data_IF_057431064364
#
_entry.id   IF_057431064364
#
_cell.length_a   1.000
_cell.length_b   1.000
_cell.length_c   1.000
_cell.angle_alpha   90.00
_cell.angle_beta   90.00
_cell.angle_gamma   90.00
#
_symmetry.space_group_name_H-M   'P 1'
#
loop_
_entity.id
_entity.type
_entity.pdbx_description
1 polymer ?
#
# COMPACT_ATOMS: atom_id res chain seq x y z
N UNK A 1 -11.49 -40.15 -7.08
CA UNK A 1 -12.88 -39.55 -6.80
C UNK A 1 -12.52 -38.56 -5.54
N UNK A 2 -12.60 -37.43 -5.16
CA UNK A 2 -12.14 -37.00 -4.11
C UNK A 2 -12.92 -35.35 -4.29
N UNK A 3 -13.40 -35.73 -2.72
CA UNK A 3 -15.02 -34.16 -2.78
C UNK A 3 -13.73 -33.10 -2.10
N UNK A 4 -14.39 -32.12 -1.65
CA UNK A 4 -13.79 -31.05 -1.54
C UNK A 4 -14.18 -30.93 0.48
N UNK A 5 -13.09 -30.36 0.83
CA UNK A 5 -13.75 -30.15 2.64
C UNK A 5 -13.27 -28.70 2.78
N UNK A 6 -13.63 -27.63 2.89
CA UNK A 6 -13.70 -26.85 3.94
C UNK A 6 -12.86 -25.93 4.35
N UNK A 7 -13.09 -24.16 3.44
CA UNK A 7 -12.48 -23.54 4.13
C UNK A 7 -13.24 -22.64 5.46
N UNK A 8 -12.98 -22.28 6.21
CA UNK A 8 -14.00 -21.91 7.14
C UNK A 8 -14.82 -20.95 6.75
N UNK A 9 -16.09 -20.75 6.73
CA UNK A 9 -17.21 -19.61 6.80
C UNK A 9 -16.78 -18.56 6.84
N UNK A 10 -16.39 -17.18 5.99
CA UNK A 10 -15.89 -16.34 6.26
C UNK A 10 -17.48 -15.59 6.80
N UNK A 11 -17.48 -15.12 8.31
CA UNK A 11 -18.81 -14.43 8.55
C UNK A 11 -18.79 -13.52 8.08
N UNK A 12 -19.78 -13.19 7.15
CA UNK A 12 -20.74 -11.84 6.89
C UNK A 12 -21.01 -11.45 7.90
N UNK A 13 -20.61 -10.35 8.41
CA UNK A 13 -21.11 -8.99 9.55
C UNK A 13 -21.62 -8.25 8.73
N UNK A 14 -22.98 -7.39 9.52
CA UNK A 14 -23.77 -6.39 9.16
C UNK A 14 -22.71 -5.53 9.09
N UNK A 15 -23.78 -4.34 8.90
CA UNK A 15 -23.16 -2.70 9.51
C UNK A 15 -24.01 -3.02 10.24
N UNK A 16 -24.58 -2.88 10.97
CA UNK A 16 -25.27 -3.30 12.78
C UNK A 16 -24.35 -3.78 13.38
N UNK A 17 -23.76 -5.12 12.97
CA UNK A 17 -22.63 -5.89 13.53
C UNK A 17 -21.61 -5.33 13.98
N UNK A 18 -20.62 -4.64 12.64
CA UNK A 18 -19.95 -3.52 13.22
C UNK A 18 -20.38 -2.57 13.56
N UNK A 19 -21.01 -2.02 13.32
CA UNK A 19 -21.91 -0.51 14.87
C UNK A 19 -21.56 -0.93 15.96
N UNK A 20 -21.90 -2.36 16.45
CA UNK A 20 -21.88 -2.19 17.46
C UNK A 20 -20.19 -2.90 18.58
N UNK A 21 -19.71 -3.35 17.04
CA UNK A 21 -18.03 -3.71 18.20
C UNK A 21 -17.58 -2.16 18.14
N UNK A 22 -17.53 -1.17 17.06
CA UNK A 22 -17.06 -0.18 17.59
C UNK A 22 -18.04 0.72 18.30
N UNK A 23 -17.96 1.08 20.12
CA UNK A 23 -18.71 2.06 20.52
C UNK A 23 -18.53 3.53 20.39
N UNK A 24 -18.61 3.89 19.26
CA UNK A 24 -18.57 5.19 18.10
C UNK A 24 -19.82 6.19 18.64
N UNK A 25 -20.13 6.47 19.85
CA UNK A 25 -20.89 7.69 20.06
C UNK A 25 -20.14 8.31 21.02
N UNK A 26 -19.44 8.80 20.76
CA UNK A 26 -18.12 9.68 21.80
C UNK A 26 -17.10 10.67 21.14
N UNK A 27 -16.67 10.39 19.92
CA UNK A 27 -16.25 10.99 19.12
C UNK A 27 -16.26 11.81 17.76
N UNK A 28 -17.22 12.83 18.03
CA UNK A 28 -17.39 13.45 16.44
C UNK A 28 -17.91 14.87 17.12
N UNK A 29 -17.07 15.82 17.37
CA UNK A 29 -17.47 17.17 17.21
C UNK A 29 -18.00 18.06 16.62
N UNK A 30 -18.90 18.74 16.72
CA UNK A 30 -19.97 18.95 16.04
C UNK A 30 -19.97 20.25 14.98
N UNK A 31 -18.63 20.93 14.72
CA UNK A 31 -18.37 21.90 13.82
C UNK A 31 -16.66 21.03 13.05
N UNK A 32 -16.96 20.72 11.75
CA UNK A 32 -15.90 21.01 10.46
C UNK A 32 -16.45 21.30 9.75
N UNK A 33 -16.86 23.03 9.58
CA UNK A 33 -16.76 23.64 8.63
C UNK A 33 -15.17 24.24 8.32
N UNK A 34 -14.20 23.69 7.38
CA UNK A 34 -13.52 23.74 6.60
C UNK A 34 -12.29 22.77 7.14
N UNK A 35 -12.21 21.41 5.83
CA UNK A 35 -11.22 21.23 5.60
C UNK A 35 -11.39 20.52 4.74
N UNK A 36 -11.96 20.72 3.28
CA UNK A 36 -12.32 19.64 2.04
C UNK A 36 -10.46 20.02 1.90
N UNK A 37 -9.59 19.16 2.08
CA UNK A 37 -7.70 18.75 1.32
C UNK A 37 -8.39 18.81 0.07
N UNK A 38 -8.30 19.80 -0.73
CA UNK A 38 -8.43 19.40 -2.07
C UNK A 38 -7.34 18.52 -2.85
N UNK A 39 -7.73 17.43 -3.29
CA UNK A 39 -6.86 16.78 -3.74
C UNK A 39 -6.32 17.11 -5.32
N UNK A 40 -5.93 18.24 -5.03
CA UNK A 40 -5.09 19.41 -6.44
C UNK A 40 -3.73 19.66 -6.14
N UNK A 41 -2.89 18.16 -6.13
CA UNK A 41 -1.55 19.34 -6.44
C UNK A 41 -0.53 17.46 -6.34
N UNK A 42 -0.93 16.48 -6.53
CA UNK A 42 -0.14 15.25 -6.71
C UNK A 42 -0.10 15.02 -8.47
N UNK A 43 0.68 15.45 -8.91
CA UNK A 43 0.65 15.27 -10.18
C UNK A 43 1.12 13.33 -10.40
N UNK A 44 -0.50 12.93 -10.46
CA UNK A 44 -0.46 11.78 -10.72
C UNK A 44 -0.38 11.63 -12.20
N UNK A 45 0.73 10.82 -12.65
CA UNK A 45 1.19 10.95 -14.01
C UNK A 45 -0.13 9.21 -14.30
N UNK A 46 -1.13 10.43 -14.61
CA UNK A 46 -2.19 9.82 -15.61
C UNK A 46 -1.87 8.67 -16.49
N UNK A 47 -1.36 7.46 -16.39
CA UNK A 47 -1.26 6.69 -17.70
C UNK A 47 -3.15 6.38 -18.34
N UNK A 48 -2.86 7.34 -19.17
CA UNK A 48 -3.85 7.33 -20.20
C UNK A 48 -4.48 5.69 -19.94
N UNK A 49 -5.97 5.71 -20.06
CA UNK A 49 -6.70 5.04 -20.58
C UNK A 49 -6.09 3.83 -21.74
N UNK A 50 -5.28 2.83 -21.92
CA UNK A 50 -5.25 2.09 -22.66
C UNK A 50 -4.54 0.78 -22.09
N UNK A 51 -5.14 -0.78 -21.98
CA UNK A 51 -4.45 -1.62 -21.49
C UNK A 51 -3.16 -1.85 -21.39
N UNK A 52 -2.44 -1.30 -20.40
CA UNK A 52 -0.45 -1.48 -20.86
C UNK A 52 -0.12 -2.98 -21.41
N UNK A 53 -0.86 -4.14 -21.13
CA UNK A 53 -0.59 -5.27 -21.40
C UNK A 53 -1.51 -6.11 -21.75
N UNK A 54 -2.16 -6.10 -22.32
CA UNK A 54 -3.46 -6.88 -22.88
C UNK A 54 -3.08 -8.40 -23.21
N UNK A 55 -1.96 -8.69 -23.39
CA UNK A 55 -1.48 -9.97 -23.51
C UNK A 55 -1.79 -11.30 -22.18
N UNK A 56 -1.81 -10.07 -20.83
CA UNK A 56 -2.30 -10.75 -19.79
C UNK A 56 -3.25 -10.37 -18.92
N UNK A 57 -4.37 -10.06 -20.16
CA UNK A 57 -5.27 -9.87 -19.56
C UNK A 57 -6.46 -11.16 -19.19
N UNK A 58 -6.11 -12.66 -19.82
CA UNK A 58 -6.94 -13.64 -19.43
C UNK A 58 -6.10 -14.05 -18.07
N UNK A 59 -6.17 -14.97 -17.17
CA UNK A 59 -6.20 -15.49 -16.22
C UNK A 59 -4.83 -16.56 -16.38
N UNK A 60 -5.25 -16.97 -17.33
CA UNK A 60 -4.61 -18.28 -17.60
C UNK A 60 -3.25 -17.81 -18.32
N UNK A 61 -3.24 -16.56 -18.68
CA UNK A 61 -1.79 -16.03 -19.45
C UNK A 61 -0.87 -15.64 -18.35
N UNK A 62 -1.99 -15.07 -17.40
CA UNK A 62 -1.15 -14.58 -15.97
C UNK A 62 -0.54 -15.43 -15.34
N UNK A 63 -1.30 -17.11 -14.98
CA UNK A 63 -0.38 -18.31 -14.49
C UNK A 63 0.61 -18.84 -15.12
N UNK A 64 0.71 -18.34 -16.53
CA UNK A 64 1.39 -19.12 -17.53
C UNK A 64 2.89 -18.42 -17.51
N UNK A 65 2.91 -17.39 -17.16
CA UNK A 65 4.14 -16.30 -17.04
C UNK A 65 4.73 -16.44 -15.59
N UNK A 66 4.17 -17.40 -15.21
CA UNK A 66 5.01 -18.37 -13.94
C UNK A 66 5.96 -19.70 -14.08
N UNK A 67 5.88 -20.02 -15.37
CA UNK A 67 6.42 -21.48 -15.91
C UNK A 67 7.41 -21.67 -15.22
N UNK A 68 8.97 -20.59 -15.09
CA UNK A 68 10.51 -20.52 -14.75
C UNK A 68 10.02 -19.91 -13.18
N UNK A 69 8.95 -19.87 -12.37
CA UNK A 69 9.23 -19.15 -10.91
C UNK A 69 9.86 -19.68 -10.13
N UNK A 70 10.95 -19.76 -9.44
CA UNK A 70 11.69 -20.37 -8.89
C UNK A 70 11.52 -19.84 -7.34
N UNK A 71 10.79 -18.98 -6.70
CA UNK A 71 10.55 -18.40 -5.37
C UNK A 71 9.76 -19.41 -4.37
N UNK A 72 10.34 -20.18 -3.25
CA UNK A 72 9.76 -20.99 -2.23
C UNK A 72 9.10 -19.73 -1.22
N UNK A 73 9.91 -18.77 -1.28
CA UNK A 73 9.07 -17.49 -0.50
C UNK A 73 7.99 -16.74 -0.26
N UNK A 74 7.03 -17.52 -1.27
CA UNK A 74 6.10 -16.27 -2.34
C UNK A 74 4.52 -16.87 -2.19
N UNK A 75 3.80 -16.11 -2.21
CA UNK A 75 2.49 -16.55 -1.89
C UNK A 75 1.87 -17.30 -3.04
N UNK A 76 0.75 -18.10 -3.02
CA UNK A 76 0.90 -18.81 -4.23
C UNK A 76 0.37 -18.22 -5.35
N UNK A 77 1.53 -18.53 -6.69
CA UNK A 77 1.37 -17.70 -7.49
C UNK A 77 0.06 -17.63 -8.49
N UNK A 78 -1.12 -18.73 -8.49
CA UNK A 78 -2.52 -18.12 -8.39
C UNK A 78 -2.83 -17.37 -8.01
N UNK A 79 -2.82 -16.70 -6.89
CA UNK A 79 -3.33 -15.57 -6.03
C UNK A 79 -2.82 -14.73 -6.62
N UNK A 80 -1.22 -14.71 -6.35
CA UNK A 80 -0.43 -13.24 -7.55
C UNK A 80 -1.33 -13.25 -8.71
N UNK A 81 -1.38 -14.09 -9.67
CA UNK A 81 -2.10 -13.92 -10.75
C UNK A 81 -3.64 -13.61 -11.05
N UNK A 82 -4.52 -14.01 -9.85
CA UNK A 82 -6.01 -13.69 -9.51
C UNK A 82 -5.62 -11.84 -9.31
N UNK A 83 -5.16 -11.38 -8.42
CA UNK A 83 -4.87 -10.32 -7.86
C UNK A 83 -4.25 -9.13 -8.92
N UNK A 84 -4.57 -10.07 -10.36
CA UNK A 84 -4.19 -8.89 -12.01
C UNK A 84 -2.40 -8.90 -11.89
N UNK A 85 -1.51 -9.37 -11.03
CA UNK A 85 -0.12 -9.95 -11.66
C UNK A 85 -0.11 -10.85 -12.79
N UNK A 86 1.11 -10.78 -13.29
CA UNK A 86 1.76 -11.84 -14.45
C UNK A 86 3.21 -11.67 -13.92
N UNK A 87 4.30 -12.56 -13.86
CA UNK A 87 5.73 -12.46 -14.07
C UNK A 87 6.50 -11.89 -14.93
N UNK A 88 7.58 -11.47 -14.47
CA UNK A 88 8.29 -9.93 -15.86
C UNK A 88 9.10 -11.56 -16.24
N UNK A 89 9.55 -12.38 -15.98
CA UNK A 89 10.67 -13.18 -15.78
C UNK A 89 11.90 -13.16 -15.08
N UNK A 90 11.82 -11.45 -14.17
CA UNK A 90 13.15 -11.41 -13.73
C UNK A 90 12.75 -11.24 -12.23
N UNK A 91 13.79 -11.68 -11.37
CA UNK A 91 13.62 -11.96 -9.99
C UNK A 91 12.36 -12.65 -9.79
N UNK A 92 11.68 -11.79 -8.57
CA UNK A 92 10.52 -12.17 -8.05
C UNK A 92 9.70 -10.82 -8.78
N UNK A 93 9.94 -10.26 -9.53
CA UNK A 93 9.58 -8.88 -9.94
C UNK A 93 7.54 -9.27 -10.94
N UNK A 94 6.92 -8.98 -10.04
CA UNK A 94 5.19 -9.10 -10.39
C UNK A 94 4.63 -7.79 -11.06
N UNK A 95 3.75 -7.71 -12.69
CA UNK A 95 3.43 -6.47 -13.33
C UNK A 95 1.95 -6.48 -12.82
N UNK A 96 1.32 -6.29 -12.79
CA UNK A 96 0.20 -5.50 -12.76
C UNK A 96 -0.06 -5.45 -14.46
N UNK A 97 -1.15 -5.91 -15.31
CA UNK A 97 -1.65 -6.08 -16.56
C UNK A 97 -1.90 -4.72 -16.83
N UNK A 98 -2.96 -4.34 -15.98
CA UNK A 98 -3.96 -3.09 -16.21
C UNK A 98 -3.00 -1.51 -15.91
N UNK A 99 -2.21 -1.46 -14.53
CA UNK A 99 -2.00 -0.37 -14.22
C UNK A 99 -0.47 -0.50 -13.96
N UNK A 100 -0.12 -1.34 -14.49
CA UNK A 100 1.59 -1.45 -14.69
C UNK A 100 2.47 -1.46 -13.16
N UNK A 101 1.98 -1.40 -12.08
CA UNK A 101 2.71 -1.30 -11.13
C UNK A 101 3.13 -2.96 -10.83
N UNK A 102 4.55 -2.45 -10.48
CA UNK A 102 5.26 -3.83 -9.91
C UNK A 102 5.68 -3.93 -8.45
N UNK A 103 5.42 -5.12 -8.25
CA UNK A 103 5.52 -5.74 -6.54
C UNK A 103 6.60 -6.80 -6.61
N UNK A 104 7.34 -7.27 -5.85
CA UNK A 104 8.57 -7.49 -5.30
C UNK A 104 8.96 -7.84 -4.26
N UNK A 105 10.07 -8.42 -3.80
CA UNK A 105 10.46 -8.63 -2.08
C UNK A 105 8.98 -9.17 -1.69
N UNK A 106 8.51 -10.47 -2.23
CA UNK A 106 7.29 -11.04 -1.70
C UNK A 106 7.17 -11.89 -0.68
N UNK A 107 6.39 -11.80 0.44
CA UNK A 107 6.54 -12.89 1.44
C UNK A 107 5.36 -14.12 1.57
N UNK A 108 5.70 -15.34 2.08
CA UNK A 108 4.96 -16.25 1.73
C UNK A 108 3.53 -16.25 2.58
N UNK A 109 3.21 -15.02 3.38
CA UNK A 109 2.00 -14.76 4.14
C UNK A 109 1.72 -13.29 3.56
N UNK A 110 2.19 -12.60 2.51
CA UNK A 110 1.62 -11.71 1.76
C UNK A 110 0.04 -11.96 0.99
N UNK A 111 -0.59 -10.71 1.39
CA UNK A 111 -1.86 -10.80 0.18
C UNK A 111 -1.89 -9.79 -0.92
N UNK A 112 -1.74 -10.82 -2.20
CA UNK A 112 -1.30 -9.91 -3.19
C UNK A 112 -2.49 -8.85 -3.75
N UNK A 113 -3.61 -8.78 -3.11
CA UNK A 113 -4.54 -7.99 -3.52
C UNK A 113 -4.33 -6.86 -2.05
N UNK A 114 -3.75 -7.32 -1.84
CA UNK A 114 -3.14 -5.81 -0.17
C UNK A 114 -2.01 -5.42 -0.73
N UNK A 115 -1.13 -6.22 -1.19
CA UNK A 115 -0.45 -5.20 -1.86
C UNK A 115 0.07 -4.60 -3.02
N UNK A 116 -1.16 -4.85 -3.68
CA UNK A 116 -1.93 -3.83 -5.19
C UNK A 116 -2.62 -2.78 -4.48
N UNK A 117 -3.32 -2.75 -3.60
CA UNK A 117 -3.59 -1.69 -2.86
C UNK A 117 -2.95 -0.04 -2.60
N UNK A 118 -1.86 -1.05 -1.68
CA UNK A 118 -0.36 0.05 -1.09
C UNK A 118 -0.23 0.25 -2.10
N UNK A 119 0.52 -0.64 -3.88
CA UNK A 119 1.48 -0.03 -5.12
C UNK A 119 0.44 0.84 -5.64
N UNK A 120 -0.60 0.94 -5.82
CA UNK A 120 -1.72 1.45 -6.71
C UNK A 120 -3.40 1.32 -6.24
N UNK A 121 -3.88 2.24 -5.59
CA UNK A 121 -4.81 2.16 -4.96
C UNK A 121 -6.08 2.61 -6.10
N UNK A 122 -5.61 3.28 -7.32
CA UNK A 122 -6.83 3.85 -8.33
C UNK A 122 -6.72 2.96 -9.32
N UNK A 123 -6.18 1.90 -9.27
CA UNK A 123 -6.02 1.04 -10.51
C UNK A 123 -7.51 0.37 -11.02
N UNK A 124 -8.11 1.06 -12.16
CA UNK A 124 -9.05 0.31 -12.43
C UNK A 124 -9.43 -1.55 -12.49
N UNK A 125 -8.60 -1.99 -12.58
CA UNK A 125 -8.87 -3.54 -12.53
C UNK A 125 -9.08 -3.69 -10.70
N UNK A 126 -9.05 -3.26 -9.91
CA UNK A 126 -8.87 -3.36 -8.30
C UNK A 126 -9.91 -3.09 -7.95
N UNK A 127 -10.35 -1.89 -8.68
CA UNK A 127 -12.00 -1.05 -8.38
C UNK A 127 -13.25 -2.28 -8.92
N UNK A 128 -12.94 -2.92 -9.93
CA UNK A 128 -13.83 -3.95 -10.51
C UNK A 128 -13.84 -5.30 -9.83
N UNK A 129 -12.87 -5.63 -9.01
CA UNK A 129 -12.64 -6.74 -8.52
C UNK A 129 -12.15 -6.81 -6.79
N UNK A 130 -12.59 -5.86 -6.43
CA UNK A 130 -12.65 -5.12 -4.82
C UNK A 130 -13.12 -4.44 -4.32
N UNK A 131 -13.73 -4.18 -3.57
CA UNK A 131 -14.99 -3.49 -2.55
C UNK A 131 -14.12 -2.04 -2.22
N UNK A 132 -14.69 -0.54 -2.73
CA UNK A 132 -14.07 0.30 -3.15
C UNK A 132 -13.93 0.95 -1.46
N UNK A 133 -15.09 0.45 -0.25
CA UNK A 133 -14.76 1.10 0.73
C UNK A 133 -13.25 -0.10 1.62
N UNK A 134 -13.34 -1.13 0.82
CA UNK A 134 -12.08 -1.96 1.18
C UNK A 134 -11.06 -1.61 0.77
N UNK A 135 -10.72 -0.92 -0.65
CA UNK A 135 -9.49 -0.98 -0.94
C UNK A 135 -8.78 1.00 0.01
N UNK A 136 -10.32 1.73 0.05
CA UNK A 136 -9.96 3.05 0.86
C UNK A 136 -9.53 2.51 2.08
N UNK A 137 -10.28 1.65 2.79
CA UNK A 137 -9.46 1.36 4.35
C UNK A 137 -8.91 0.91 4.40
N UNK A 138 -7.97 -0.21 3.33
CA UNK A 138 -6.69 -0.63 3.46
C UNK A 138 -5.44 0.34 3.43
N UNK A 139 -5.99 1.31 2.29
CA UNK A 139 -4.97 2.23 1.76
C UNK A 139 -4.57 3.71 2.92
N UNK A 140 -5.60 3.90 3.42
CA UNK A 140 -6.01 5.05 4.64
C UNK A 140 -5.27 4.69 5.56
N UNK A 141 -5.64 3.35 6.35
CA UNK A 141 -5.00 2.36 7.50
C UNK A 141 -3.14 2.88 7.02
N UNK A 142 -2.67 2.32 6.36
CA UNK A 142 -1.35 2.22 5.45
C UNK A 142 -0.95 3.75 5.99
N UNK A 143 -1.53 4.81 4.91
CA UNK A 143 -1.15 6.40 5.58
C UNK A 143 -0.93 6.53 6.74
N UNK A 144 -2.22 6.24 7.30
CA UNK A 144 -1.56 6.24 8.57
C UNK A 144 -0.85 6.04 9.39
N UNK A 145 -0.52 4.77 9.14
CA UNK A 145 0.83 4.09 9.46
C UNK A 145 2.22 4.92 9.32
N UNK A 146 1.97 4.82 8.23
CA UNK A 146 3.64 5.69 7.64
C UNK A 146 3.93 6.75 7.98
N UNK A 147 3.21 7.75 8.62
CA UNK A 147 2.65 9.11 9.08
C UNK A 147 3.70 9.34 10.08
N UNK A 148 4.00 8.13 11.06
CA UNK A 148 5.03 8.25 11.82
C UNK A 148 6.63 7.25 11.98
N UNK A 149 6.69 6.98 11.00
CA UNK A 149 7.86 5.93 10.60
C UNK A 149 8.37 6.91 9.91
N UNK A 150 10.09 6.61 9.33
CA UNK A 150 11.34 7.20 9.34
C UNK A 150 11.08 6.94 8.02
N UNK A 151 11.17 8.29 7.01
CA UNK A 151 11.13 8.13 5.82
C UNK A 151 12.18 7.41 4.52
N UNK A 152 13.23 7.05 5.17
CA UNK A 152 14.23 6.61 4.88
C UNK A 152 14.36 5.10 5.11
N UNK A 153 14.51 4.37 6.51
CA UNK A 153 14.31 2.96 6.69
C UNK A 153 13.48 2.48 6.73
N UNK A 154 11.70 3.04 6.69
CA UNK A 154 10.75 2.77 6.70
C UNK A 154 10.28 1.27 8.30
N UNK A 155 11.02 1.62 9.07
CA UNK A 155 11.71 0.97 10.15
C UNK A 155 11.20 1.16 11.48
N UNK A 156 11.98 2.36 11.97
CA UNK A 156 12.10 3.50 13.05
C UNK A 156 11.09 4.56 13.01
N UNK A 157 10.43 4.80 14.37
CA UNK A 157 9.83 6.54 14.62
C UNK A 157 10.92 7.23 14.04
N UNK A 158 9.68 8.45 13.44
CA UNK A 158 10.11 10.09 13.12
C UNK A 158 10.56 10.49 14.71
N UNK A 159 11.99 11.07 14.64
CA UNK A 159 12.30 10.94 16.28
C UNK A 159 12.96 12.24 15.94
N UNK A 160 13.49 12.99 14.66
CA UNK A 160 14.41 13.88 14.67
C UNK A 160 14.09 15.49 13.75
N UNK A 161 14.18 16.20 13.99
CA UNK A 161 13.93 17.59 13.48
C UNK A 161 15.17 17.96 12.87
N UNK A 162 14.80 18.65 11.54
CA UNK A 162 15.86 19.46 10.87
C UNK A 162 15.58 20.63 10.81
N UNK A 163 16.93 21.68 11.13
CA UNK A 163 16.70 22.95 11.38
C UNK A 163 17.77 23.14 9.85
N UNK A 164 17.01 24.47 8.60
CA UNK A 164 15.83 25.53 9.23
C UNK A 164 14.27 25.10 9.50
N UNK A 165 14.12 23.71 8.31
CA UNK A 165 13.16 23.85 7.57
C UNK A 165 12.08 23.11 8.50
N UNK A 166 12.41 22.70 9.70
CA UNK A 166 11.11 22.02 10.85
C UNK A 166 10.98 20.49 10.65
N UNK A 167 11.39 19.97 9.65
CA UNK A 167 10.93 18.86 9.19
C UNK A 167 10.90 17.65 10.16
N UNK A 168 9.78 16.74 10.53
CA UNK A 168 10.60 15.74 10.99
C UNK A 168 9.66 14.30 10.30
N UNK A 169 11.07 13.68 9.84
CA UNK A 169 10.62 12.93 8.24
C UNK A 169 11.62 11.67 8.52
N UNK A 170 12.64 11.67 9.26
CA UNK A 170 13.68 10.61 9.69
C UNK A 170 13.18 9.97 11.32
N UNK A 171 14.22 9.00 11.38
CA UNK A 171 14.56 8.63 12.52
C UNK A 171 15.95 8.93 13.03
N UNK A 172 16.39 9.10 14.12
CA UNK A 172 17.58 9.61 14.57
C UNK A 172 18.93 8.83 14.25
N UNK A 173 18.92 7.67 13.24
CA UNK A 173 20.02 6.70 12.48
C UNK A 173 19.98 6.86 11.21
N UNK A 174 18.78 7.73 10.85
CA UNK A 174 19.15 7.73 9.45
C UNK A 174 19.37 9.37 8.81
N UNK A 175 18.71 9.76 9.96
CA UNK A 175 18.88 11.86 10.02
C UNK A 175 20.64 12.10 9.97
N UNK A 176 21.39 11.25 10.91
CA UNK A 176 22.45 11.54 11.80
C UNK A 176 23.26 12.62 10.64
N UNK A 177 23.30 11.13 9.40
CA UNK A 177 24.38 11.96 8.62
C UNK A 177 23.94 13.18 7.04
N UNK A 178 22.76 12.93 7.36
CA UNK A 178 22.01 14.14 6.17
C UNK A 178 22.24 15.25 6.33
N UNK A 179 22.99 15.96 5.28
CA UNK A 179 23.22 16.98 5.14
C UNK A 179 21.89 18.00 4.22
N UNK A 180 20.94 17.30 3.80
CA UNK A 180 19.76 17.82 3.27
C UNK A 180 18.45 17.15 3.79
N UNK A 181 16.89 17.96 4.11
CA UNK A 181 16.19 17.61 4.35
C UNK A 181 15.93 16.51 3.24
N UNK A 182 15.27 15.40 3.58
CA UNK A 182 14.64 14.88 2.70
C UNK A 182 13.12 15.17 2.18
N UNK A 183 12.31 15.79 2.75
CA UNK A 183 10.94 16.44 2.64
C UNK A 183 11.22 17.48 1.44
N UNK A 184 12.61 18.41 1.77
CA UNK A 184 12.11 19.57 1.25
C UNK A 184 13.46 20.10 0.36
N UNK A 185 14.74 19.17 0.73
CA UNK A 185 15.54 19.51 0.07
C UNK A 185 16.54 20.77 0.63
N UNK A 186 15.98 21.11 1.72
CA UNK A 186 16.68 22.61 2.38
C UNK A 186 17.94 21.81 3.17
N UNK A 187 19.33 22.87 2.64
CA UNK A 187 20.84 22.03 3.79
C UNK A 187 20.37 22.54 5.43
N UNK A 188 20.66 20.97 5.74
CA UNK A 188 20.57 21.05 7.32
C UNK A 188 21.40 21.77 8.12
N UNK A 189 21.35 22.66 8.98
CA UNK A 189 22.35 23.74 10.00
C UNK A 189 22.36 23.07 11.13
N UNK A 190 21.58 22.20 11.56
CA UNK A 190 21.06 21.98 13.18
C UNK A 190 20.27 20.68 12.96
N UNK A 191 20.43 20.12 14.26
CA UNK A 191 18.97 18.92 14.16
C UNK A 191 18.60 18.36 15.78
N UNK A 192 17.37 18.51 15.76
CA UNK A 192 16.75 18.09 17.09
C UNK A 192 16.37 17.07 17.38
N UNK A 193 16.53 16.22 18.93
CA UNK A 193 15.81 15.26 18.55
C UNK A 193 14.52 15.41 19.22
N UNK A 194 13.55 14.57 18.62
CA UNK A 194 11.83 14.79 19.17
C UNK A 194 12.18 13.58 20.46
N UNK A 195 11.71 14.00 21.42
CA UNK A 195 10.89 13.31 22.71
C UNK A 195 9.40 13.29 22.54
N UNK A 196 8.70 12.63 22.50
CA UNK A 196 7.06 12.34 22.73
C UNK A 196 6.57 11.70 23.83
N UNK A 197 7.07 12.68 25.03
CA UNK A 197 5.75 11.97 26.18
C UNK A 197 4.46 11.81 26.18
#
# INVERSE_FOLDING_TARGET
MYSPKNSPPFKIITLEQLKKSINASEFFPQDASFFTVHIDSVRYLHCGSDLKFIAYSNLSDRINSFTNWFGPETPSVKDIARAGFYYTGNSDICCCFTCGTQCNQWKPDANPWKEHILSFPTCNFLRKNQPLEYINLVHENYLLAQQFICCECKNNPKDIVFYPCGHLVCCKDCGKNLTTCPACNTAITEKFYAHFD
#
